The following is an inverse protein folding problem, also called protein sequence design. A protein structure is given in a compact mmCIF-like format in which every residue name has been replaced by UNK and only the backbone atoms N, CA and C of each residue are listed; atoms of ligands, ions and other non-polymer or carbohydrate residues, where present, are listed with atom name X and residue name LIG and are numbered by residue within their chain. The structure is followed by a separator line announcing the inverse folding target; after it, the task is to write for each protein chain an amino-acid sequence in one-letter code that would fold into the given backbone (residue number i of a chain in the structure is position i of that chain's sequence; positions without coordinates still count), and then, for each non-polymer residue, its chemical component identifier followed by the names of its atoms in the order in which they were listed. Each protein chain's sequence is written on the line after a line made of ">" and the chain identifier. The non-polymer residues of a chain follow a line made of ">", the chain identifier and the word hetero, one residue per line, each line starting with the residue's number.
data_IF_152269123369
#
_entry.id   IF_152269123369
#
_cell.length_a   1.000
_cell.length_b   1.000
_cell.length_c   1.000
_cell.angle_alpha   90.00
_cell.angle_beta   90.00
_cell.angle_gamma   90.00
#
_symmetry.space_group_name_H-M   'P 1'
#
loop_
_entity.id
_entity.type
_entity.pdbx_description
1 polymer ?
#
# COMPACT_ATOMS: atom_id res chain seq x y z
N UNK A 1 16.34 -3.90 4.31
CA UNK A 1 14.93 -3.82 3.43
C UNK A 1 14.84 -3.09 3.00
N UNK A 2 14.85 -4.07 1.02
CA UNK A 2 14.08 -3.64 0.48
C UNK A 2 13.31 -3.04 0.10
N UNK A 3 11.98 -2.06 -0.38
CA UNK A 3 10.73 -1.87 -0.79
C UNK A 3 10.75 -1.78 -2.47
N UNK A 4 10.11 -2.67 -3.32
CA UNK A 4 10.12 -2.66 -4.59
C UNK A 4 8.63 -2.28 -5.13
N UNK A 5 8.15 -1.24 -5.82
CA UNK A 5 6.96 -0.96 -6.08
C UNK A 5 6.86 -1.59 -7.51
N UNK A 6 6.04 -2.77 -7.83
CA UNK A 6 5.92 -3.65 -8.98
C UNK A 6 5.17 -3.21 -9.63
N UNK A 7 4.08 -2.21 -9.71
CA UNK A 7 2.85 -1.43 -10.09
C UNK A 7 2.24 -0.41 -9.65
N UNK A 8 1.69 0.68 -10.68
CA UNK A 8 0.96 1.61 -9.99
C UNK A 8 -0.27 1.14 -11.24
N UNK A 9 -1.51 1.74 -10.53
CA UNK A 9 -2.35 2.08 -11.36
C UNK A 9 -3.43 3.28 -10.88
N UNK A 10 -3.31 4.61 -11.71
CA UNK A 10 -3.81 5.37 -10.80
C UNK A 10 -5.34 5.57 -11.70
N UNK A 11 -6.29 5.83 -11.05
CA UNK A 11 -7.40 6.20 -11.99
C UNK A 11 -7.74 7.58 -12.45
N UNK A 12 -8.69 7.54 -13.66
CA UNK A 12 -8.55 9.18 -13.98
C UNK A 12 -9.08 10.17 -13.28
N UNK A 13 -9.58 9.78 -12.17
CA UNK A 13 -9.64 11.05 -11.25
C UNK A 13 -8.64 10.88 -10.66
N UNK A 14 -7.88 10.44 -10.33
CA UNK A 14 -6.73 10.95 -9.27
C UNK A 14 -7.20 10.21 -7.87
N UNK A 15 -8.54 9.95 -7.53
CA UNK A 15 -8.73 9.51 -6.20
C UNK A 15 -8.28 8.02 -5.92
N UNK A 16 -7.76 7.11 -6.89
CA UNK A 16 -7.77 5.52 -6.48
C UNK A 16 -6.26 5.77 -6.98
N UNK A 17 -5.73 5.16 -6.30
CA UNK A 17 -4.45 4.20 -6.44
C UNK A 17 -4.25 2.84 -6.41
N UNK A 18 -4.19 1.94 -7.37
CA UNK A 18 -3.92 0.52 -7.14
C UNK A 18 -2.27 0.33 -6.95
N UNK A 19 -1.79 -0.29 -6.11
CA UNK A 19 -0.48 -0.61 -6.44
C UNK A 19 0.22 -1.74 -5.85
N UNK A 20 0.87 -2.61 -6.39
CA UNK A 20 1.58 -3.55 -5.92
C UNK A 20 2.47 -3.32 -5.66
N UNK A 21 3.03 -3.53 -4.51
CA UNK A 21 4.61 -3.38 -3.63
C UNK A 21 5.35 -5.12 -3.33
N UNK A 22 6.35 -4.88 -3.46
CA UNK A 22 7.20 -6.29 -2.86
C UNK A 22 8.18 -5.96 -1.94
N UNK A 23 8.25 -6.45 -0.86
CA UNK A 23 8.93 -6.20 0.09
C UNK A 23 10.33 -7.28 0.55
N UNK A 24 11.08 -6.99 -0.15
CA UNK A 24 12.00 -8.40 -0.26
C UNK A 24 13.27 -7.87 1.31
N UNK A 25 13.18 -8.97 2.19
CA UNK A 25 13.56 -9.48 3.71
C UNK A 25 14.79 -9.95 3.09
N UNK A 26 15.95 -9.66 4.07
CA UNK A 26 17.27 -10.16 3.41
C UNK A 26 17.65 -11.72 4.76
N UNK A 27 16.56 -11.54 5.49
CA UNK A 27 16.95 -12.33 7.12
C UNK A 27 15.17 -13.16 6.90
N UNK A 28 14.22 -13.16 5.92
CA UNK A 28 13.15 -13.70 5.75
C UNK A 28 12.37 -13.70 4.64
N UNK A 29 11.16 -13.99 4.50
CA UNK A 29 10.14 -14.83 3.29
C UNK A 29 10.33 -13.06 2.44
N UNK A 30 10.18 -13.06 1.30
CA UNK A 30 9.67 -12.01 0.47
C UNK A 30 8.12 -12.05 0.72
N UNK A 31 7.76 -10.43 0.99
CA UNK A 31 6.41 -10.36 1.01
C UNK A 31 6.08 -9.23 -0.56
N UNK A 32 4.40 -10.05 -0.88
CA UNK A 32 3.93 -9.14 -1.79
C UNK A 32 2.67 -8.34 -1.58
N UNK A 33 2.48 -7.29 -1.83
CA UNK A 33 1.07 -6.86 -0.90
C UNK A 33 0.70 -5.68 -2.29
N UNK A 34 -1.13 -6.36 -2.28
CA UNK A 34 -1.99 -5.79 -3.22
C UNK A 34 -2.46 -4.37 -2.59
N UNK A 35 -2.65 -3.02 -2.69
CA UNK A 35 -2.73 -2.16 -1.63
C UNK A 35 -3.35 -0.68 -2.90
N UNK A 36 -4.61 -0.72 -2.00
CA UNK A 36 -5.37 0.09 -2.94
C UNK A 36 -5.55 1.40 -1.80
N UNK A 37 -5.14 2.55 -1.85
CA UNK A 37 -5.46 3.94 -2.15
C UNK A 37 -7.18 4.87 -2.15
N UNK A 38 -7.69 4.94 -1.38
CA UNK A 38 -8.66 5.80 -1.85
C UNK A 38 -8.91 7.01 -1.25
N UNK A 39 -8.92 8.57 -2.02
CA UNK A 39 -8.96 8.97 -1.54
C UNK A 39 -9.97 10.35 -1.35
N UNK A 40 -10.61 11.20 -0.88
CA UNK A 40 -11.93 12.31 -1.36
C UNK A 40 -10.96 13.08 -2.23
N UNK A 41 -9.84 13.42 -2.12
CA UNK A 41 -9.44 14.32 -3.26
C UNK A 41 -8.38 13.50 -4.28
N UNK A 42 -7.64 14.43 -5.13
CA UNK A 42 -6.54 14.15 -6.06
C UNK A 42 -5.12 13.68 -5.63
N UNK A 43 -4.89 12.41 -5.31
CA UNK A 43 -3.09 12.32 -5.14
C UNK A 43 -2.59 13.01 -5.80
N UNK A 44 -1.72 13.77 -5.02
CA UNK A 44 -0.09 13.80 -6.07
C UNK A 44 0.86 13.47 -5.62
N UNK A 45 1.66 12.56 -6.53
CA UNK A 45 3.03 11.71 -6.11
C UNK A 45 2.17 10.42 -5.18
N UNK A 46 1.58 9.56 -5.77
CA UNK A 46 1.32 8.32 -5.59
C UNK A 46 2.39 7.54 -4.95
N UNK A 47 3.53 7.29 -5.54
CA UNK A 47 4.96 6.61 -5.38
C UNK A 47 5.60 7.18 -4.16
N UNK A 48 5.90 8.25 -3.40
CA UNK A 48 6.02 8.49 -2.08
C UNK A 48 4.71 8.76 -1.06
N UNK A 49 3.92 8.92 -1.45
CA UNK A 49 2.64 8.21 -0.52
C UNK A 49 2.51 6.65 -0.63
N UNK A 50 2.83 6.07 -1.14
CA UNK A 50 2.95 4.61 -1.44
C UNK A 50 4.09 3.91 -0.05
N UNK A 51 5.47 4.83 -0.10
CA UNK A 51 6.49 4.52 0.37
C UNK A 51 6.05 4.56 2.37
N UNK A 52 5.26 5.67 1.91
CA UNK A 52 5.16 6.38 3.70
C UNK A 52 3.96 5.23 4.16
N UNK A 53 3.03 4.74 3.36
CA UNK A 53 1.73 3.89 3.72
C UNK A 53 2.29 2.73 4.68
N UNK A 54 3.75 1.95 3.64
CA UNK A 54 4.18 0.72 3.78
C UNK A 54 5.11 0.78 4.66
N UNK A 55 5.71 1.53 4.83
CA UNK A 55 6.15 2.08 6.20
C UNK A 55 5.93 2.33 7.33
N UNK A 56 4.52 2.52 7.98
CA UNK A 56 3.67 2.72 8.71
C UNK A 56 2.57 1.45 9.04
N UNK A 57 3.44 0.68 8.59
CA UNK A 57 3.10 -1.17 9.20
C UNK A 57 2.24 -1.69 9.81
N UNK A 58 2.83 -0.67 11.15
CA UNK A 58 2.53 -0.97 12.90
C UNK A 58 1.09 -0.08 12.78
N UNK A 59 0.63 0.70 12.21
CA UNK A 59 -0.47 1.51 12.40
C UNK A 59 -1.74 1.08 11.80
N UNK A 60 -1.24 -0.08 10.85
CA UNK A 60 -2.29 -0.64 10.27
C UNK A 60 -3.20 -1.65 11.25
N UNK A 61 -4.59 -1.26 10.72
CA UNK A 61 -5.65 -1.62 11.76
C UNK A 61 -6.32 -2.85 11.10
N UNK A 62 -6.44 -3.99 11.33
CA UNK A 62 -7.06 -5.31 11.37
C UNK A 62 -8.35 -4.87 11.22
N UNK A 63 -9.21 -5.20 9.96
CA UNK A 63 -10.23 -5.45 9.87
C UNK A 63 -10.92 -6.55 9.65
N UNK A 64 -12.23 -6.48 9.43
CA UNK A 64 -12.87 -7.88 9.65
C UNK A 64 -12.91 -9.33 8.02
N UNK A 65 -11.99 -8.12 7.04
CA UNK A 65 -11.57 -9.02 6.20
C UNK A 65 -10.13 -8.93 4.99
N UNK A 66 -9.65 -7.07 5.96
CA UNK A 66 -8.68 -6.84 4.58
C UNK A 66 -8.21 -5.61 6.14
N UNK A 67 -6.64 -5.52 6.03
CA UNK A 67 -6.04 -4.67 6.98
C UNK A 67 -6.20 -3.22 6.21
N UNK A 68 -6.72 -2.22 7.26
CA UNK A 68 -6.58 -0.44 6.60
C UNK A 68 -5.79 0.40 7.36
N UNK A 69 -5.54 1.81 6.65
CA UNK A 69 -4.62 2.41 7.17
C UNK A 69 -5.67 3.83 7.05
N UNK A 70 -5.53 4.68 7.66
CA UNK A 70 -6.30 5.81 7.55
C UNK A 70 -5.52 7.11 7.44
N UNK A 71 -5.33 7.49 6.20
CA UNK A 71 -4.55 8.69 6.21
C UNK A 71 -5.25 9.80 6.22
N UNK A 72 -4.70 10.46 6.83
CA UNK A 72 -5.23 12.43 7.37
C UNK A 72 -5.12 13.02 6.60
N UNK A 73 -3.71 12.76 5.63
CA UNK A 73 -2.95 14.31 5.60
C UNK A 73 -4.34 14.77 3.77
N UNK A 74 -4.20 13.30 3.69
CA UNK A 74 -5.57 13.24 2.56
C UNK A 74 -6.59 13.19 2.27
N UNK A 75 -7.36 13.26 3.78
CA UNK A 75 -8.50 12.19 3.98
C UNK A 75 -9.15 11.06 3.28
N UNK A 76 -7.86 9.95 3.15
CA UNK A 76 -7.94 8.50 2.50
C UNK A 76 -8.00 7.78 3.57
N UNK A 77 -8.06 6.41 2.48
CA UNK A 77 -7.86 5.36 3.49
C UNK A 77 -6.85 4.42 2.24
N UNK A 78 -5.97 3.27 2.67
CA UNK A 78 -5.04 2.54 2.19
C UNK A 78 -5.56 1.47 2.77
N UNK A 79 -5.70 0.35 2.07
CA UNK A 79 -5.93 -0.84 1.97
C UNK A 79 -4.74 -1.71 1.54
N UNK A 80 -4.52 -3.74 2.28
CA UNK A 80 -4.48 -4.33 1.79
C UNK A 80 -5.10 -5.06 1.68
N UNK A 81 -5.77 -5.20 0.24
CA UNK A 81 -6.29 -6.29 -0.56
C UNK A 81 -6.14 -7.87 -0.75
N UNK A 82 -4.68 -7.57 -0.84
CA UNK A 82 -4.06 -9.42 -0.42
C UNK A 82 -2.35 -9.08 -0.61
N UNK A 83 -2.23 -10.05 1.05
CA UNK A 83 -0.45 -10.28 1.23
C UNK A 83 -0.41 -11.87 0.67
N UNK A 84 0.55 -11.78 0.18
CA UNK A 84 1.27 -13.13 -0.49
C UNK A 84 2.67 -13.35 0.59
N UNK A 85 2.56 -14.20 1.28
CA UNK A 85 4.55 -14.78 0.95
C UNK A 85 5.22 -15.30 -0.02
N UNK A 86 6.10 -14.94 -0.72
CA UNK A 86 6.79 -15.64 -1.72
C UNK A 86 7.61 -16.44 -0.97
N UNK A 87 7.31 -17.83 -1.38
CA UNK A 87 8.87 -18.92 -0.95
C UNK A 87 9.73 -18.50 -1.84
N UNK A 88 10.98 -18.50 -1.24
CA UNK A 88 12.46 -18.58 -2.09
C UNK A 88 12.59 -19.81 -2.42
#
# INVERSE_FOLDING_TARGET
>A
MALKIESIKESPTGKRVDAVVRKTSFWGSDERFEIRIISGKEMKDPEDLLKEIVEQREDWQQGKKNRYLKLYGINGTAYILKEETIES
#
